data_IF_606270349082
#
_entry.id   IF_606270349082
#
_cell.length_a   1.000
_cell.length_b   1.000
_cell.length_c   1.000
_cell.angle_alpha   90.00
_cell.angle_beta   90.00
_cell.angle_gamma   90.00
#
_symmetry.space_group_name_H-M   'P 1'
#
loop_
_entity.id
_entity.type
_entity.pdbx_description
1 polymer ?
#
# COMPACT_ATOMS: atom_id res chain seq x y z
N UNK A 1 -41.07 9.04 -65.74
CA UNK A 1 -40.70 7.77 -65.91
C UNK A 1 -39.50 7.63 -64.52
N UNK A 2 -40.83 7.06 -64.15
CA UNK A 2 -41.24 5.22 -63.65
C UNK A 2 -39.89 4.59 -62.63
N UNK A 3 -40.22 4.30 -61.91
CA UNK A 3 -39.97 2.32 -61.36
C UNK A 3 -38.76 2.21 -61.08
N UNK A 4 -37.88 1.70 -60.28
CA UNK A 4 -38.27 0.77 -59.35
C UNK A 4 -38.36 0.58 -57.91
N UNK A 5 -39.25 1.23 -56.96
CA UNK A 5 -39.43 0.01 -55.80
C UNK A 5 -40.17 -1.35 -56.25
N UNK A 6 -39.98 -2.46 -55.53
CA UNK A 6 -40.30 -3.14 -54.88
C UNK A 6 -39.81 -5.05 -54.99
N UNK A 7 -39.87 -5.74 -54.33
CA UNK A 7 -39.51 -7.04 -53.94
C UNK A 7 -38.24 -8.05 -53.80
N UNK A 8 -38.13 -8.25 -52.21
CA UNK A 8 -37.85 -9.25 -52.22
C UNK A 8 -37.60 -9.19 -50.33
N UNK A 9 -39.17 -9.04 -50.01
CA UNK A 9 -38.91 -9.95 -48.29
C UNK A 9 -39.59 -10.74 -48.98
N UNK A 10 -39.75 -11.82 -47.96
CA UNK A 10 -40.61 -13.40 -47.56
C UNK A 10 -39.79 -14.46 -48.34
N UNK A 11 -38.56 -15.41 -47.94
CA UNK A 11 -39.09 -16.59 -47.60
C UNK A 11 -38.31 -16.97 -46.70
N UNK A 12 -38.46 -17.48 -45.29
CA UNK A 12 -39.77 -18.67 -44.80
C UNK A 12 -38.71 -19.75 -44.44
N UNK A 13 -38.78 -19.76 -43.16
CA UNK A 13 -37.99 -20.90 -42.33
C UNK A 13 -37.76 -22.39 -43.17
N UNK A 14 -36.59 -22.87 -43.06
CA UNK A 14 -36.60 -23.98 -42.34
C UNK A 14 -35.25 -24.33 -41.07
N UNK A 15 -36.26 -25.42 -39.99
CA UNK A 15 -35.63 -25.61 -38.80
C UNK A 15 -33.96 -26.82 -39.54
N UNK A 16 -33.32 -26.33 -38.12
CA UNK A 16 -32.64 -27.48 -37.69
C UNK A 16 -31.90 -27.11 -36.74
N UNK A 17 -32.44 -27.25 -34.98
CA UNK A 17 -31.93 -27.80 -34.20
C UNK A 17 -30.71 -27.61 -33.98
N UNK A 18 -30.22 -26.11 -33.23
CA UNK A 18 -29.00 -26.59 -32.00
C UNK A 18 -30.27 -26.34 -30.47
N UNK A 19 -30.67 -27.36 -29.72
CA UNK A 19 -30.95 -27.45 -28.13
C UNK A 19 -30.65 -26.27 -27.12
N UNK A 20 -32.10 -26.07 -27.24
CA UNK A 20 -32.26 -25.40 -25.99
C UNK A 20 -31.39 -26.29 -24.75
N UNK A 21 -30.56 -25.56 -24.18
CA UNK A 21 -29.94 -25.79 -22.76
C UNK A 21 -30.64 -25.13 -21.81
N UNK A 22 -31.68 -25.76 -21.29
CA UNK A 22 -32.41 -25.38 -19.74
C UNK A 22 -30.99 -26.25 -19.14
N UNK A 23 -30.69 -25.14 -17.85
CA UNK A 23 -30.03 -25.69 -16.64
C UNK A 23 -28.50 -25.05 -17.09
N UNK A 24 -28.12 -24.29 -16.74
CA UNK A 24 -26.99 -24.00 -16.12
C UNK A 24 -27.78 -23.23 -14.52
N UNK A 25 -27.21 -23.62 -13.26
CA UNK A 25 -28.18 -22.94 -12.25
C UNK A 25 -27.72 -21.94 -12.36
N UNK A 26 -28.89 -20.79 -11.77
CA UNK A 26 -28.50 -19.63 -11.80
C UNK A 26 -27.19 -19.67 -10.36
N UNK A 27 -25.69 -18.92 -11.19
CA UNK A 27 -24.97 -18.91 -10.34
C UNK A 27 -25.03 -17.95 -9.72
N UNK A 28 -25.25 -17.85 -8.11
CA UNK A 28 -26.27 -17.08 -7.27
C UNK A 28 -26.01 -16.48 -7.21
N UNK A 29 -26.58 -14.79 -7.64
CA UNK A 29 -26.22 -13.58 -7.24
C UNK A 29 -25.74 -13.97 -5.64
N UNK A 30 -24.35 -13.43 -5.17
CA UNK A 30 -23.54 -13.67 -4.47
C UNK A 30 -24.10 -12.33 -3.81
N UNK A 31 -25.08 -11.74 -2.47
CA UNK A 31 -25.62 -10.93 -2.35
C UNK A 31 -24.29 -10.11 -2.02
N UNK A 32 -24.43 -8.34 -2.05
CA UNK A 32 -23.85 -7.57 -2.36
C UNK A 32 -22.21 -7.67 -1.25
N UNK A 33 -23.31 -8.27 -0.08
CA UNK A 33 -22.82 -8.48 1.30
C UNK A 33 -21.90 -9.55 1.27
N UNK A 34 -21.58 -10.49 0.65
CA UNK A 34 -21.05 -11.35 0.82
C UNK A 34 -19.79 -11.05 -0.53
N UNK A 35 -19.88 -10.70 -1.50
CA UNK A 35 -18.88 -10.24 -2.48
C UNK A 35 -18.08 -9.21 -1.52
N UNK A 36 -18.44 -7.96 -0.65
CA UNK A 36 -17.87 -6.97 0.03
C UNK A 36 -16.78 -8.07 1.18
N UNK A 37 -17.55 -8.97 1.74
CA UNK A 37 -16.54 -9.93 2.76
C UNK A 37 -15.62 -10.74 2.09
N UNK A 38 -15.68 -11.29 0.87
CA UNK A 38 -14.70 -11.76 0.61
C UNK A 38 -13.46 -11.41 -0.42
N UNK A 39 -13.88 -9.84 -0.69
CA UNK A 39 -13.04 -8.72 -0.73
C UNK A 39 -12.18 -8.07 0.35
N UNK A 40 -12.73 -7.78 1.41
CA UNK A 40 -12.69 -7.91 2.78
C UNK A 40 -11.11 -8.81 3.15
N UNK A 41 -11.33 -9.69 3.30
CA UNK A 41 -10.74 -11.11 3.97
C UNK A 41 -9.61 -11.15 2.55
N UNK A 42 -9.89 -10.95 1.67
CA UNK A 42 -8.93 -11.07 0.35
C UNK A 42 -7.53 -10.14 0.81
N UNK A 43 -8.08 -9.16 0.67
CA UNK A 43 -7.35 -7.61 0.82
C UNK A 43 -6.38 -8.15 1.96
N UNK A 44 -6.67 -8.04 2.78
CA UNK A 44 -6.60 -8.56 4.52
C UNK A 44 -5.68 -9.52 4.60
N UNK A 45 -5.42 -10.45 3.99
CA UNK A 45 -4.75 -11.73 3.68
C UNK A 45 -3.64 -11.48 2.86
N UNK A 46 -3.83 -10.52 1.79
CA UNK A 46 -2.57 -10.27 1.11
C UNK A 46 -1.82 -9.33 2.19
N UNK A 47 -2.43 -8.36 2.84
CA UNK A 47 -1.89 -7.72 3.64
C UNK A 47 -1.03 -7.87 5.03
N UNK A 48 -1.56 -8.94 4.99
CA UNK A 48 -1.19 -9.98 6.55
C UNK A 48 0.20 -10.51 5.74
N UNK A 49 0.76 -10.93 4.40
CA UNK A 49 1.73 -11.46 3.56
C UNK A 49 2.54 -10.58 3.50
N UNK A 50 2.12 -9.67 2.86
CA UNK A 50 2.99 -8.04 2.29
C UNK A 50 4.01 -7.80 3.74
N UNK A 51 3.34 -7.60 4.71
CA UNK A 51 3.92 -7.31 5.67
C UNK A 51 4.42 -8.15 7.09
N UNK A 52 3.75 -9.31 6.98
CA UNK A 52 4.90 -10.22 6.94
C UNK A 52 6.61 -10.41 6.41
N UNK A 53 6.33 -10.47 4.70
CA UNK A 53 7.52 -10.72 4.01
C UNK A 53 8.10 -9.63 4.33
N UNK A 54 7.48 -8.24 3.68
CA UNK A 54 8.30 -6.88 4.12
C UNK A 54 9.35 -6.42 5.62
N UNK A 55 8.47 -7.23 6.82
CA UNK A 55 8.92 -7.10 8.19
C UNK A 55 10.12 -8.31 8.01
N UNK A 56 9.65 -9.17 8.17
CA UNK A 56 10.85 -10.39 7.99
C UNK A 56 12.11 -10.26 7.29
N UNK A 57 12.26 -9.55 5.53
CA UNK A 57 13.11 -8.66 4.88
C UNK A 57 13.75 -7.68 5.44
N UNK A 58 13.18 -6.76 5.79
CA UNK A 58 14.06 -5.84 6.73
C UNK A 58 14.90 -6.05 7.98
N UNK A 59 14.59 -6.83 8.64
CA UNK A 59 15.14 -7.37 10.09
C UNK A 59 15.94 -8.21 9.02
N UNK A 60 15.87 -9.28 8.33
CA UNK A 60 16.86 -10.44 8.00
C UNK A 60 17.97 -9.21 6.85
N UNK A 61 17.74 -8.07 6.56
CA UNK A 61 18.69 -7.41 5.89
C UNK A 61 19.91 -6.98 6.62
N UNK A 62 19.79 -6.85 8.01
CA UNK A 62 20.91 -6.49 9.16
C UNK A 62 21.07 -4.85 8.81
N UNK A 63 19.96 -3.99 8.13
CA UNK A 63 20.09 -3.07 8.01
C UNK A 63 20.55 -1.95 6.95
N UNK A 64 21.07 -3.32 6.20
CA UNK A 64 21.54 -3.21 4.65
C UNK A 64 20.09 -2.35 3.69
N UNK A 65 20.71 -0.92 3.50
CA UNK A 65 19.62 -0.05 2.72
C UNK A 65 19.24 -1.16 1.07
N UNK A 66 19.88 -1.46 0.58
CA UNK A 66 19.77 -1.91 -0.78
C UNK A 66 19.28 -3.09 -0.57
N UNK A 67 19.21 -4.13 0.14
CA UNK A 67 18.65 -5.13 0.79
C UNK A 67 17.03 -4.77 0.99
N UNK A 68 17.19 -3.86 1.62
CA UNK A 68 15.96 -3.16 2.21
C UNK A 68 15.13 -3.10 0.99
N UNK A 69 15.66 -2.04 0.03
CA UNK A 69 15.04 -1.88 -1.18
C UNK A 69 14.56 -2.79 -2.25
N UNK A 70 15.57 -4.03 -2.10
CA UNK A 70 15.11 -5.05 -2.79
C UNK A 70 13.88 -5.96 -2.28
N UNK A 71 13.63 -6.18 -0.86
CA UNK A 71 12.50 -6.32 -0.40
C UNK A 71 11.53 -6.10 -0.05
N UNK A 72 11.72 -4.40 -0.64
CA UNK A 72 10.41 -3.20 -0.42
C UNK A 72 9.92 -4.08 -2.21
N UNK A 73 10.68 -3.45 -3.13
CA UNK A 73 10.34 -4.07 -4.75
C UNK A 73 9.58 -5.73 -4.66
N UNK A 74 10.05 -6.51 -4.27
CA UNK A 74 9.68 -7.95 -4.46
C UNK A 74 8.35 -8.05 -3.85
N UNK A 75 8.12 -7.51 -2.21
CA UNK A 75 6.96 -7.24 -1.88
C UNK A 75 5.64 -6.73 -2.30
N UNK A 76 6.20 -5.54 -3.42
CA UNK A 76 4.85 -5.06 -4.23
C UNK A 76 5.00 -5.70 -5.51
N UNK A 77 6.05 -6.28 -5.86
CA UNK A 77 5.20 -6.94 -6.95
C UNK A 77 4.42 -8.79 -6.80
N UNK A 78 4.92 -9.02 -5.15
CA UNK A 78 4.25 -10.03 -5.08
C UNK A 78 2.70 -9.63 -5.12
N UNK A 79 2.50 -8.57 -4.36
CA UNK A 79 1.23 -8.02 -3.42
C UNK A 79 0.33 -6.99 -4.55
N UNK A 80 -0.25 -7.11 -4.94
CA UNK A 80 -0.77 -5.88 -6.66
C UNK A 80 -1.27 -5.18 -5.92
N UNK A 81 -1.12 -4.74 -4.80
CA UNK A 81 -1.06 -3.12 -4.19
C UNK A 81 -0.19 -3.37 -2.75
N UNK A 82 -0.06 -1.80 -2.93
CA UNK A 82 1.18 -1.09 -1.87
C UNK A 82 0.40 -0.75 -0.25
N UNK A 83 -0.94 -0.67 -0.76
CA UNK A 83 -1.57 -0.54 0.54
C UNK A 83 -1.96 -1.87 1.36
N UNK A 84 -1.15 -2.36 0.73
CA UNK A 84 -0.97 -3.71 1.94
C UNK A 84 -0.08 -4.11 3.38
N UNK A 85 1.19 -3.26 3.13
CA UNK A 85 2.20 -3.42 4.32
C UNK A 85 1.93 -1.57 4.90
N UNK A 86 1.56 -0.70 4.76
CA UNK A 86 1.80 0.26 5.22
C UNK A 86 0.25 1.34 5.55
N UNK A 87 -0.09 0.94 6.85
CA UNK A 87 -1.87 1.65 7.59
C UNK A 87 -1.79 3.06 6.92
N UNK A 88 -0.87 3.83 6.43
CA UNK A 88 -0.81 5.01 6.36
C UNK A 88 -0.95 5.16 4.74
N UNK A 89 -0.17 4.50 4.01
CA UNK A 89 -0.86 4.14 2.55
C UNK A 89 -2.38 3.40 1.95
N UNK A 90 -2.96 2.57 3.41
CA UNK A 90 -4.39 2.38 3.23
C UNK A 90 -5.27 3.43 3.81
N UNK A 91 -4.35 4.27 4.71
CA UNK A 91 -5.37 5.76 5.09
C UNK A 91 -5.65 6.64 3.59
N UNK A 92 -4.33 6.57 2.83
CA UNK A 92 -4.64 7.14 1.65
C UNK A 92 -5.77 6.80 1.05
N UNK A 93 -5.76 5.56 0.57
CA UNK A 93 -7.19 4.78 0.05
C UNK A 93 -8.13 5.23 0.64
N UNK A 94 -8.46 5.05 2.20
CA UNK A 94 -9.35 5.27 2.84
C UNK A 94 -10.49 6.88 2.50
N UNK A 95 -9.07 7.68 2.17
CA UNK A 95 -9.35 9.09 2.20
C UNK A 95 -9.65 9.53 0.36
N UNK A 96 -9.43 9.06 -0.19
CA UNK A 96 -9.51 9.02 -1.83
C UNK A 96 -11.26 7.85 -2.05
N UNK A 97 -11.59 6.86 -1.21
CA UNK A 97 -12.74 6.30 -1.13
C UNK A 97 -12.53 5.30 -2.22
N UNK A 98 -11.19 4.59 -2.21
CA UNK A 98 -10.75 3.51 -3.15
C UNK A 98 -11.22 2.44 -2.01
N UNK A 99 -10.80 2.37 -0.75
CA UNK A 99 -11.37 1.14 0.00
C UNK A 99 -12.83 1.98 1.24
N UNK A 100 -13.29 0.70 1.90
CA UNK A 100 -14.67 1.34 2.74
C UNK A 100 -13.74 1.40 4.40
N UNK A 101 -14.22 1.69 5.39
CA UNK A 101 -13.89 1.99 6.72
C UNK A 101 -13.33 0.65 7.32
N UNK A 102 -14.42 -0.04 7.03
CA UNK A 102 -14.03 -1.49 7.59
C UNK A 102 -12.57 -2.58 6.92
N UNK A 103 -12.80 -2.34 5.48
CA UNK A 103 -11.78 -2.86 4.96
C UNK A 103 -10.15 -2.24 5.62
N UNK A 104 -10.71 -0.88 5.31
CA UNK A 104 -9.30 0.07 5.72
C UNK A 104 -9.00 -0.76 7.74
N UNK A 105 -9.88 -1.02 8.52
CA UNK A 105 -9.64 -1.42 9.50
C UNK A 105 -8.92 -2.80 9.76
N UNK A 106 -9.91 -3.62 9.04
CA UNK A 106 -9.27 -4.98 8.57
C UNK A 106 -7.54 -5.15 8.27
N UNK A 107 -7.55 -4.57 7.26
CA UNK A 107 -5.99 -4.31 6.47
C UNK A 107 -4.55 -3.71 7.89
N UNK A 108 -5.55 -2.56 8.42
CA UNK A 108 -4.32 -2.09 9.10
C UNK A 108 -4.03 -3.49 10.24
N UNK A 109 -5.32 -4.31 10.97
CA UNK A 109 -5.01 -5.13 11.77
C UNK A 109 -4.17 -6.46 10.91
N UNK A 110 -4.97 -6.72 9.57
CA UNK A 110 -3.46 -7.72 9.22
C UNK A 110 -2.11 -7.29 9.17
N UNK A 111 -1.62 -5.95 8.41
CA UNK A 111 -0.93 -5.54 8.45
C UNK A 111 0.33 -5.19 9.59
N UNK A 112 -0.33 -4.85 10.54
CA UNK A 112 0.04 -5.00 12.39
C UNK A 112 0.41 -6.51 12.80
N UNK A 113 -0.32 -7.41 12.28
CA UNK A 113 -0.51 -9.24 12.61
C UNK A 113 0.55 -9.59 11.70
N UNK A 114 0.50 -9.09 10.92
CA UNK A 114 1.70 -9.84 9.33
C UNK A 114 3.16 -9.41 9.95
N UNK A 115 3.27 -8.05 9.96
CA UNK A 115 4.83 -7.24 10.81
C UNK A 115 5.09 -8.14 12.15
N UNK A 116 4.35 -8.28 13.16
CA UNK A 116 4.49 -8.95 14.27
C UNK A 116 4.89 -10.33 13.76
N UNK A 117 4.25 -10.90 13.54
CA UNK A 117 4.98 -12.68 12.69
C UNK A 117 5.96 -12.68 12.06
N UNK A 118 6.37 -11.50 11.21
CA UNK A 118 7.48 -11.79 10.72
C UNK A 118 8.76 -11.32 11.82
N UNK A 119 8.76 -10.30 12.55
CA UNK A 119 9.31 -9.98 13.76
C UNK A 119 9.79 -11.02 14.36
N UNK A 120 8.79 -11.23 15.02
CA UNK A 120 8.51 -13.12 15.25
C UNK A 120 9.51 -14.17 15.06
N UNK A 121 9.48 -14.55 13.95
CA UNK A 121 9.58 -15.31 12.77
C UNK A 121 11.57 -14.98 12.93
N UNK A 122 11.82 -13.89 12.44
CA UNK A 122 13.00 -13.59 12.18
C UNK A 122 13.92 -13.31 13.13
N UNK A 123 13.10 -13.40 14.75
CA UNK A 123 13.65 -13.60 16.05
C UNK A 123 14.16 -15.54 16.46
N UNK A 124 13.45 -16.15 15.75
CA UNK A 124 13.22 -17.62 16.30
C UNK A 124 14.42 -18.03 15.10
N UNK A 125 14.52 -17.90 13.85
CA UNK A 125 15.59 -18.27 12.80
C UNK A 125 16.90 -17.66 13.22
N UNK A 126 16.99 -16.02 13.23
CA UNK A 126 18.31 -15.48 13.41
C UNK A 126 19.48 -15.43 14.63
N UNK A 127 18.07 -15.14 15.77
CA UNK A 127 18.64 -15.29 17.60
C UNK A 127 19.96 -14.15 17.60
N UNK A 128 19.71 -12.96 16.69
CA UNK A 128 20.51 -11.91 16.70
C UNK A 128 19.85 -10.76 15.80
N UNK A 129 19.59 -9.38 16.63
CA UNK A 129 18.72 -8.32 16.20
C UNK A 129 20.20 -7.48 16.52
N UNK A 130 21.50 -7.43 16.66
CA UNK A 130 22.34 -6.12 16.83
C UNK A 130 22.28 -5.32 15.29
N UNK A 131 22.21 -5.77 14.42
CA UNK A 131 22.13 -4.78 13.25
C UNK A 131 20.62 -4.82 12.61
N UNK A 132 19.26 -5.37 13.42
CA UNK A 132 18.11 -4.61 12.63
C UNK A 132 17.78 -3.24 12.98
N UNK A 133 17.18 -2.40 11.48
CA UNK A 133 17.15 -1.04 11.80
C UNK A 133 16.18 -0.71 12.95
N UNK A 134 16.68 0.12 13.51
CA UNK A 134 16.56 0.55 15.20
C UNK A 134 15.62 1.60 14.91
N UNK A 135 14.53 1.79 15.26
CA UNK A 135 13.87 3.11 16.07
C UNK A 135 14.72 3.68 16.41
N UNK A 136 15.94 4.27 16.16
CA UNK A 136 16.83 5.12 17.40
C UNK A 136 16.14 6.42 17.80
N UNK A 137 15.15 6.13 18.84
CA UNK A 137 14.48 7.15 19.46
C UNK A 137 14.63 7.00 20.93
N UNK A 138 15.68 6.95 22.10
CA UNK A 138 15.90 6.66 23.27
C UNK A 138 15.58 7.54 23.97
N UNK A 139 15.14 7.62 24.99
CA UNK A 139 15.11 9.02 26.06
C UNK A 139 16.59 9.47 26.37
N UNK A 140 16.81 10.58 25.64
CA UNK A 140 18.71 11.33 25.95
C UNK A 140 19.12 11.64 24.39
N UNK A 141 18.23 10.40 23.19
CA UNK A 141 18.62 11.19 22.17
C UNK A 141 18.00 12.46 21.32
N UNK A 142 18.10 12.50 20.21
CA UNK A 142 17.77 13.70 19.52
C UNK A 142 16.50 13.20 18.74
N UNK A 143 15.87 13.05 19.51
CA UNK A 143 14.23 12.94 19.71
C UNK A 143 13.52 13.83 18.29
N UNK A 144 14.27 14.88 18.40
CA UNK A 144 13.74 16.13 17.21
C UNK A 144 13.97 15.77 15.95
N UNK A 145 15.31 15.09 16.07
CA UNK A 145 16.09 14.41 14.40
C UNK A 145 15.00 13.00 14.06
N UNK A 146 14.46 12.52 15.31
CA UNK A 146 13.75 11.40 14.76
C UNK A 146 12.53 11.85 14.29
N UNK A 147 12.22 12.95 14.71
CA UNK A 147 10.70 13.40 14.36
C UNK A 147 10.64 14.00 13.03
N UNK A 148 11.80 14.49 12.78
CA UNK A 148 11.71 15.51 11.59
C UNK A 148 12.21 14.42 9.96
N UNK A 149 13.43 13.69 10.60
CA UNK A 149 13.53 12.35 9.74
C UNK A 149 12.67 11.88 8.98
N UNK A 150 11.13 10.79 10.09
CA UNK A 150 9.80 10.43 10.28
C UNK A 150 9.38 11.38 9.32
N UNK A 151 8.96 12.59 9.30
CA UNK A 151 7.91 13.12 9.06
C UNK A 151 8.33 14.01 7.65
N UNK A 152 9.81 14.26 7.71
CA UNK A 152 10.09 14.54 5.83
C UNK A 152 10.48 13.02 5.06
N UNK A 153 11.13 12.35 5.98
CA UNK A 153 10.59 11.36 5.00
C UNK A 153 9.27 10.43 4.34
N UNK A 154 8.89 10.75 4.98
CA UNK A 154 7.53 10.08 5.19
C UNK A 154 6.50 10.89 4.31
N UNK A 155 6.61 12.07 4.19
CA UNK A 155 5.90 13.33 3.38
C UNK A 155 6.29 12.84 1.65
N UNK A 156 7.82 12.74 1.68
CA UNK A 156 8.29 12.60 0.36
C UNK A 156 7.82 10.81 -0.15
N UNK A 157 7.87 10.31 0.67
CA UNK A 157 7.22 8.97 -0.32
C UNK A 157 6.17 8.94 -0.18
N UNK A 158 5.13 9.21 1.00
CA UNK A 158 3.47 9.32 0.70
C UNK A 158 2.93 10.25 -0.55
N UNK A 159 4.00 11.51 -1.28
CA UNK A 159 3.92 12.67 -2.40
C UNK A 159 3.92 11.31 -3.21
N UNK A 160 5.01 10.47 -3.68
CA UNK A 160 5.34 9.34 -4.52
C UNK A 160 3.93 8.51 -4.61
N UNK A 161 3.81 8.04 -3.30
CA UNK A 161 2.60 7.07 -3.67
C UNK A 161 1.42 7.61 -4.42
N UNK A 162 0.89 9.20 -3.54
CA UNK A 162 -0.31 9.15 -4.38
C UNK A 162 0.04 9.74 -5.59
N UNK A 163 1.00 10.50 -6.15
CA UNK A 163 1.47 10.51 -7.59
C UNK A 163 1.29 9.45 -8.79
N UNK A 164 1.96 8.64 -7.83
CA UNK A 164 1.57 7.23 -8.91
C UNK A 164 0.67 6.68 -8.95
N UNK A 165 -0.46 6.84 -7.72
CA UNK A 165 -1.95 5.98 -8.07
C UNK A 165 -2.52 6.91 -8.49
N UNK A 166 -2.10 8.31 -9.11
CA UNK A 166 -3.45 9.00 -10.01
C UNK A 166 -3.32 8.31 -11.26
N UNK A 167 -4.89 8.90 -11.65
CA UNK A 167 -5.36 8.11 -12.83
C UNK A 167 -5.04 9.08 -13.93
N UNK A 168 -4.22 10.37 -13.63
CA UNK A 168 -3.74 11.48 -14.91
C UNK A 168 -2.47 11.81 -14.50
N UNK A 169 -1.84 11.59 -13.75
CA UNK A 169 -0.11 11.81 -12.68
C UNK A 169 0.58 11.05 -12.97
N UNK A 170 0.13 9.76 -12.72
CA UNK A 170 0.85 8.80 -12.35
C UNK A 170 1.99 8.71 -13.72
N UNK A 171 3.07 7.71 -13.26
CA UNK A 171 4.20 7.95 -14.20
C UNK A 171 4.16 6.76 -15.16
N UNK A 172 3.54 5.62 -14.63
CA UNK A 172 3.35 4.36 -15.35
C UNK A 172 2.18 3.28 -15.02
N UNK A 173 1.82 2.83 -15.80
CA UNK A 173 0.98 1.52 -15.93
C UNK A 173 1.31 0.05 -15.92
N UNK A 174 2.46 0.29 -15.90
CA UNK A 174 3.38 -1.56 -15.87
C UNK A 174 3.20 -1.86 -14.27
N UNK A 175 2.88 -2.86 -14.30
CA UNK A 175 3.59 -3.72 -12.44
C UNK A 175 4.96 -3.32 -12.37
N UNK A 176 5.66 -3.51 -12.87
CA UNK A 176 7.30 -3.57 -13.02
C UNK A 176 7.62 -1.89 -12.86
N UNK A 177 7.26 -1.01 -13.37
CA UNK A 177 7.99 0.40 -13.42
C UNK A 177 7.07 0.54 -12.35
N UNK A 178 5.84 0.05 -11.97
CA UNK A 178 5.13 1.19 -10.70
C UNK A 178 6.10 0.66 -9.46
N UNK A 179 5.87 -0.55 -9.32
CA UNK A 179 7.00 -1.18 -8.13
C UNK A 179 8.77 -0.65 -8.10
N UNK A 180 9.31 0.02 -9.56
CA UNK A 180 10.75 0.35 -9.53
C UNK A 180 10.47 1.73 -9.33
N UNK A 181 9.23 2.65 -9.44
CA UNK A 181 8.91 3.68 -8.78
C UNK A 181 9.06 3.95 -7.54
N UNK A 182 7.93 3.32 -6.60
CA UNK A 182 7.80 3.22 -5.71
C UNK A 182 9.39 3.26 -4.53
N UNK A 183 9.65 1.95 -4.90
CA UNK A 183 10.90 1.71 -4.55
C UNK A 183 11.66 2.60 -4.77
N UNK A 184 12.07 3.65 -5.74
CA UNK A 184 13.05 4.26 -5.67
C UNK A 184 13.02 5.81 -4.90
N UNK A 185 11.58 6.36 -5.18
CA UNK A 185 11.16 6.98 -4.15
C UNK A 185 11.22 6.41 -2.43
N UNK A 186 11.24 5.40 -2.11
CA UNK A 186 10.97 5.26 -0.71
C UNK A 186 12.72 5.03 -0.68
N UNK A 187 13.95 4.60 -1.44
CA UNK A 187 15.17 5.52 -1.08
C UNK A 187 15.59 6.26 -1.14
N UNK A 188 15.02 7.24 -2.05
CA UNK A 188 15.13 8.71 -1.73
C UNK A 188 14.65 9.03 -0.62
N UNK A 189 13.85 8.64 0.26
CA UNK A 189 12.93 9.47 1.29
C UNK A 189 13.56 8.95 2.26
N UNK A 190 14.46 8.04 2.46
CA UNK A 190 15.06 7.23 2.81
C UNK A 190 16.64 8.24 3.18
N UNK A 191 17.36 8.09 2.10
CA UNK A 191 18.37 8.81 2.34
C UNK A 191 18.35 10.31 2.67
N UNK A 192 17.27 10.95 2.24
CA UNK A 192 17.25 12.23 2.29
C UNK A 192 16.65 12.63 4.28
N UNK A 193 16.50 11.50 4.71
CA UNK A 193 15.47 11.57 6.32
C UNK A 193 16.98 10.88 7.35
N UNK A 194 18.11 11.15 6.67
CA UNK A 194 19.23 10.55 7.11
C UNK A 194 19.61 10.35 8.31
N UNK A 195 18.97 10.69 9.40
CA UNK A 195 18.86 10.72 11.18
C UNK A 195 18.18 9.83 11.52
N UNK A 196 16.87 8.78 10.94
CA UNK A 196 15.82 7.87 11.22
C UNK A 196 16.08 6.84 10.01
N UNK A 197 16.51 5.65 11.05
CA UNK A 197 16.88 4.37 10.05
C UNK A 197 14.88 3.97 9.75
N UNK A 198 13.80 4.96 9.54
CA UNK A 198 13.07 5.29 9.00
C UNK A 198 12.74 4.04 7.99
N UNK A 199 11.38 3.43 8.34
CA UNK A 199 10.59 2.80 7.58
C UNK A 199 9.08 3.13 6.87
N UNK A 200 9.12 4.41 7.34
CA UNK A 200 7.48 5.56 7.42
C UNK A 200 6.39 4.61 7.43
N UNK A 201 5.89 3.79 8.08
CA UNK A 201 5.38 2.62 8.39
C UNK A 201 4.73 2.43 9.56
N UNK A 202 3.68 2.72 10.18
CA UNK A 202 3.41 2.52 11.48
C UNK A 202 3.17 1.03 11.86
N UNK A 203 2.77 0.14 10.97
CA UNK A 203 2.38 -1.31 11.73
C UNK A 203 3.84 -1.74 11.31
N UNK A 204 4.96 -1.49 10.69
CA UNK A 204 6.37 -2.22 10.93
C UNK A 204 7.14 -1.65 12.54
N UNK A 205 6.57 -0.06 12.32
CA UNK A 205 7.21 0.47 13.64
C UNK A 205 6.50 -0.27 14.91
N UNK A 206 5.23 -0.25 15.38
CA UNK A 206 4.12 -0.59 15.94
C UNK A 206 5.04 -2.44 16.65
N UNK A 207 4.36 -2.97 15.13
CA UNK A 207 4.90 -4.58 15.60
C UNK A 207 6.38 -4.55 16.18
N UNK A 208 7.81 -4.04 15.43
CA UNK A 208 8.70 -3.88 16.13
C UNK A 208 9.00 -3.75 17.92
N UNK A 209 8.23 -2.60 18.20
CA UNK A 209 8.50 -2.31 19.63
C UNK A 209 7.48 -3.06 20.42
N UNK A 210 6.65 -3.29 20.30
CA UNK A 210 5.81 -4.06 20.46
C UNK A 210 6.14 -5.64 21.28
N UNK A 211 7.46 -6.29 20.21
CA UNK A 211 8.08 -7.16 20.29
C UNK A 211 9.32 -7.26 20.90
N UNK A 212 10.11 -6.24 20.73
CA UNK A 212 11.11 -5.93 21.24
C UNK A 212 10.71 -5.53 22.77
N UNK A 213 9.53 -5.01 23.32
CA UNK A 213 9.05 -4.64 24.37
C UNK A 213 8.86 -6.20 25.61
N UNK A 214 8.06 -6.98 24.43
CA UNK A 214 7.68 -8.25 25.06
C UNK A 214 8.84 -8.78 25.69
N UNK A 215 10.30 -8.38 24.83
CA UNK A 215 11.33 -9.65 25.04
C UNK A 215 12.04 -9.19 25.77
N UNK A 216 12.55 -7.93 26.31
CA UNK A 216 13.33 -6.86 26.97
C UNK A 216 12.93 -6.65 28.21
N UNK A 217 11.32 -6.67 28.59
CA UNK A 217 10.50 -6.19 29.69
C UNK A 217 10.51 -4.61 29.49
N UNK A 218 11.33 -3.84 28.73
CA UNK A 218 11.55 -2.50 28.55
C UNK A 218 10.45 -1.59 28.08
N UNK A 219 9.55 -1.61 28.64
CA UNK A 219 8.34 -0.51 27.84
C UNK A 219 8.60 0.76 27.85
N UNK A 220 9.38 1.73 27.97
CA UNK A 220 10.05 2.75 28.23
C UNK A 220 10.12 3.64 26.95
N UNK A 221 10.43 2.65 25.73
CA UNK A 221 10.41 2.79 24.07
C UNK A 221 9.16 3.04 23.29
N UNK A 222 7.95 2.53 24.32
CA UNK A 222 6.47 2.62 23.70
C UNK A 222 6.09 3.76 23.54
N UNK A 223 6.65 4.69 24.87
CA UNK A 223 6.63 6.28 25.01
C UNK A 223 6.74 7.29 23.82
N UNK A 224 7.26 6.20 22.62
CA UNK A 224 7.93 7.12 21.48
C UNK A 224 7.26 6.88 20.46
N UNK A 225 6.42 5.70 20.17
CA UNK A 225 5.91 5.13 18.90
C UNK A 225 4.77 5.87 18.68
N UNK A 226 4.38 6.94 18.87
CA UNK A 226 3.40 7.92 18.24
C UNK A 226 4.26 8.93 17.11
N UNK A 227 5.67 8.98 17.61
CA UNK A 227 6.54 9.30 16.13
C UNK A 227 6.43 8.60 15.13
N UNK A 228 6.67 7.66 15.06
CA UNK A 228 6.99 6.68 14.40
C UNK A 228 5.40 6.31 13.43
N UNK A 229 4.56 6.52 14.30
CA UNK A 229 2.97 5.81 13.86
C UNK A 229 1.99 7.30 13.51
N UNK A 230 2.20 8.38 14.47
CA UNK A 230 1.24 9.59 13.82
C UNK A 230 2.30 10.63 12.61
N UNK A 231 3.22 10.38 12.39
CA UNK A 231 4.26 11.27 11.23
C UNK A 231 4.21 10.54 9.71
N UNK A 232 4.08 9.17 9.59
CA UNK A 232 3.23 8.58 8.41
C UNK A 232 1.52 8.60 8.02
N UNK A 233 0.83 9.38 8.90
CA UNK A 233 -0.41 9.76 9.11
C UNK A 233 -1.00 10.73 8.48
N UNK A 234 0.20 11.89 8.73
CA UNK A 234 0.27 13.18 9.14
C UNK A 234 0.96 13.32 7.79
N UNK A 235 1.66 12.75 7.13
CA UNK A 235 2.83 12.89 5.72
C UNK A 235 1.08 12.40 4.88
N UNK A 236 0.72 11.46 4.98
CA UNK A 236 -0.56 11.20 3.99
C UNK A 236 -1.28 12.02 3.58
N UNK A 237 -2.19 12.55 4.82
CA UNK A 237 -2.95 14.07 4.95
C UNK A 237 -1.82 14.67 3.43
N UNK A 238 -0.99 15.34 3.66
CA UNK A 238 -0.18 16.35 3.32
C UNK A 238 0.14 15.71 1.98
N UNK A 239 0.35 14.33 1.67
CA UNK A 239 0.59 14.49 0.51
C UNK A 239 -0.83 14.54 -0.52
N UNK A 240 -1.99 14.47 -0.13
CA UNK A 240 -3.62 14.29 -0.48
C UNK A 240 -3.44 15.58 -1.04
N UNK A 241 -3.19 16.50 -0.02
CA UNK A 241 -3.78 17.85 0.07
C UNK A 241 -2.66 19.00 -1.25
N UNK A 242 -1.15 18.01 -0.86
CA UNK A 242 -0.49 18.55 -2.25
C UNK A 242 -0.91 18.04 -3.89
N UNK A 243 -1.10 16.90 -3.62
CA UNK A 243 -1.56 16.32 -4.81
C UNK A 243 -2.92 17.24 -5.60
N UNK A 244 -3.82 17.28 -4.67
CA UNK A 244 -4.77 17.84 -5.00
C UNK A 244 -5.11 19.54 -5.27
N UNK A 245 -4.43 20.34 -4.39
CA UNK A 245 -4.26 21.77 -3.98
C UNK A 245 -3.41 22.03 -5.16
N UNK A 246 -2.11 21.75 -5.15
CA UNK A 246 -0.69 21.84 -5.72
C UNK A 246 -0.93 21.59 -6.84
N UNK A 247 -0.12 20.30 -7.42
CA UNK A 247 0.31 19.51 -8.25
C UNK A 247 -1.10 19.35 -9.75
N UNK A 248 -2.42 18.87 -8.98
CA UNK A 248 -3.37 18.71 -9.75
C UNK A 248 -3.85 20.58 -10.53
N UNK A 249 -3.99 21.43 -9.81
CA UNK A 249 -4.37 23.03 -10.18
C UNK A 249 -3.09 23.55 -10.79
N UNK A 250 -1.85 23.42 -10.42
CA UNK A 250 -0.94 23.72 -11.65
C UNK A 250 -0.87 22.89 -13.21
N UNK A 251 -1.37 21.51 -12.94
CA UNK A 251 -1.32 20.45 -14.51
C UNK A 251 -2.42 21.40 -15.08
N UNK A 252 -3.49 21.28 -14.36
CA UNK A 252 -4.67 22.00 -14.90
C UNK A 252 -4.54 23.25 -15.47
N UNK A 253 -4.24 24.27 -15.18
CA UNK A 253 -3.44 25.96 -15.51
C UNK A 253 -2.58 25.53 -17.02
N UNK A 254 -1.46 24.66 -17.20
CA UNK A 254 -0.54 24.36 -17.65
C UNK A 254 -1.57 23.68 -18.85
N UNK A 255 -2.68 22.91 -18.92
CA UNK A 255 -3.22 22.58 -20.08
C UNK A 255 -4.14 23.64 -20.39
N UNK A 256 -4.68 24.86 -19.61
CA UNK A 256 -5.55 25.76 -20.25
C UNK A 256 -4.95 26.50 -21.18
N UNK A 257 -3.36 27.13 -20.07
CA UNK A 257 -2.51 28.20 -20.94
C UNK A 257 -1.74 27.58 -22.03
N UNK A 258 -1.96 26.13 -22.57
CA UNK A 258 -0.70 25.75 -23.44
C UNK A 258 0.67 25.82 -23.22
N UNK A 259 1.31 25.74 -21.90
CA UNK A 259 2.29 25.38 -21.53
C UNK A 259 3.20 23.70 -21.71
#
# INVERSE_FOLDING_TARGET
MQRFESDLNAEGESQANYTRFESSPSVGQLSETHLEKQTIIKSTLIASIGSFIFTYGILSSGGNNMAILVILFLSILMTDRLTVFNPAVSFIDLLYVRIGFQEFMFNVLGQVGGSLLGAMVCFFVLQDFTNAPYLDAKIGDNLIGSVEGEMFGSIIFMIIIVLQYDDYLKFTDDKLEHALVITLGFGAARVLSSKGQSLFNPAFAFSLELFECIQDGSWGRFGFLWVFTCAPFMAAVFAILFNSQIYKTFYDKKIQYGF
#
